data_IF_606684540870
#
_entry.id   IF_606684540870
#
_cell.length_a   1.000
_cell.length_b   1.000
_cell.length_c   1.000
_cell.angle_alpha   90.00
_cell.angle_beta   90.00
_cell.angle_gamma   90.00
#
_symmetry.space_group_name_H-M   'P 1'
#
loop_
_entity.id
_entity.type
_entity.pdbx_description
1 polymer ?
#
# COMPACT_ATOMS: atom_id res chain seq x y z
N UNK A 1 72.50 -13.44 -18.55
CA UNK A 1 72.91 -12.15 -17.16
C UNK A 1 71.94 -11.15 -17.32
N UNK A 2 70.69 -10.62 -16.80
CA UNK A 2 70.57 -9.56 -17.32
C UNK A 2 69.59 -9.45 -15.59
N UNK A 3 70.04 -8.36 -15.35
CA UNK A 3 69.78 -7.75 -13.63
C UNK A 3 68.23 -7.20 -13.33
N UNK A 4 67.58 -7.52 -12.83
CA UNK A 4 66.25 -6.99 -12.81
C UNK A 4 66.71 -6.21 -11.05
N UNK A 5 66.86 -4.94 -11.19
CA UNK A 5 66.64 -3.94 -10.26
C UNK A 5 65.39 -3.85 -9.89
N UNK A 6 64.99 -3.92 -8.12
CA UNK A 6 63.89 -4.25 -7.64
C UNK A 6 63.51 -2.43 -7.41
N UNK A 7 62.85 -2.14 -7.81
CA UNK A 7 62.10 -0.31 -7.26
C UNK A 7 61.64 -0.73 -5.88
N UNK A 8 61.73 -0.18 -4.81
CA UNK A 8 61.15 -0.54 -3.59
C UNK A 8 60.48 1.15 -3.61
N UNK A 9 59.02 1.26 -3.52
CA UNK A 9 58.50 2.74 -3.22
C UNK A 9 58.87 3.74 -1.81
N UNK A 10 59.57 4.43 -2.15
CA UNK A 10 59.49 5.54 -1.04
C UNK A 10 58.70 5.95 -0.31
N UNK A 11 58.01 5.90 0.77
CA UNK A 11 57.73 6.40 1.40
C UNK A 11 57.71 7.99 1.75
N UNK A 12 57.11 8.98 1.55
CA UNK A 12 57.62 10.29 2.00
C UNK A 12 56.35 11.38 2.72
N UNK A 13 56.41 11.04 3.77
CA UNK A 13 56.26 12.12 4.85
C UNK A 13 56.58 13.43 4.74
N UNK A 14 55.84 14.16 4.03
CA UNK A 14 55.52 15.58 3.86
C UNK A 14 54.75 16.11 5.35
N UNK A 15 55.84 16.18 6.28
CA UNK A 15 54.93 17.81 7.43
C UNK A 15 55.23 18.65 6.53
N UNK A 16 53.95 19.54 6.46
CA UNK A 16 54.37 20.93 5.90
C UNK A 16 52.71 21.39 6.41
N UNK A 17 52.92 21.97 7.83
CA UNK A 17 52.08 22.94 8.61
C UNK A 17 51.65 23.90 7.77
N UNK A 18 50.59 23.97 7.13
CA UNK A 18 50.03 25.49 6.95
C UNK A 18 48.78 25.89 7.69
N UNK A 19 49.14 27.01 8.55
CA UNK A 19 48.49 28.04 8.82
C UNK A 19 47.91 28.79 8.26
N UNK A 20 46.15 28.10 7.87
CA UNK A 20 45.10 28.90 7.57
C UNK A 20 44.65 29.87 8.25
N UNK A 21 45.50 31.12 7.89
CA UNK A 21 44.72 32.71 8.28
C UNK A 21 43.25 32.49 8.35
N UNK A 22 42.38 32.69 9.27
CA UNK A 22 41.25 33.21 9.40
C UNK A 22 41.12 34.48 9.49
N UNK A 23 40.41 34.29 8.25
CA UNK A 23 39.62 35.98 7.12
C UNK A 23 38.19 36.02 7.61
N UNK A 24 38.38 37.26 8.44
CA UNK A 24 36.85 37.37 9.49
C UNK A 24 35.96 38.06 8.17
N UNK A 25 34.88 37.66 8.41
CA UNK A 25 33.32 38.32 7.67
C UNK A 25 32.96 38.42 6.11
N UNK A 26 32.25 37.42 5.70
CA UNK A 26 30.81 37.68 5.49
C UNK A 26 29.89 36.94 5.58
N UNK A 27 29.04 37.53 6.33
CA UNK A 27 27.76 37.69 6.75
C UNK A 27 27.01 37.11 5.72
N UNK A 28 26.80 35.86 5.17
CA UNK A 28 26.40 35.12 3.94
C UNK A 28 24.79 35.13 4.31
N UNK A 29 23.79 35.76 3.61
CA UNK A 29 22.39 35.93 3.89
C UNK A 29 22.46 34.25 3.95
N UNK A 30 21.75 33.57 5.12
CA UNK A 30 21.30 32.11 5.35
C UNK A 30 20.26 32.03 4.32
N UNK A 31 20.90 31.01 3.38
CA UNK A 31 19.73 30.36 2.44
C UNK A 31 18.87 29.10 3.40
N UNK A 32 17.18 30.35 3.30
CA UNK A 32 16.54 29.38 3.94
C UNK A 32 16.69 27.72 3.76
N UNK A 33 16.55 27.50 4.75
CA UNK A 33 16.67 26.01 4.69
C UNK A 33 16.00 24.75 3.83
N UNK A 34 15.92 24.47 2.45
CA UNK A 34 14.96 23.66 1.99
C UNK A 34 14.50 22.79 2.95
N UNK A 35 13.03 22.94 2.90
CA UNK A 35 12.47 21.98 3.84
C UNK A 35 13.03 20.41 3.72
N UNK A 36 12.69 19.39 4.74
CA UNK A 36 13.41 18.34 4.69
C UNK A 36 12.74 17.51 4.10
N UNK A 37 11.77 17.44 3.68
CA UNK A 37 11.07 16.66 2.33
C UNK A 37 11.91 16.56 1.08
N UNK A 38 12.68 17.58 0.97
CA UNK A 38 13.30 18.22 -0.84
C UNK A 38 14.46 17.78 -0.69
N UNK A 39 15.27 16.87 0.62
CA UNK A 39 16.40 15.97 -0.36
C UNK A 39 16.36 15.03 -0.94
N UNK A 40 15.73 15.18 -2.21
CA UNK A 40 16.08 14.45 -3.19
C UNK A 40 17.19 14.08 -3.68
N UNK A 41 18.45 13.76 -3.03
CA UNK A 41 19.66 13.22 -3.63
C UNK A 41 19.37 13.08 -5.09
N UNK A 42 19.88 14.00 -5.87
CA UNK A 42 19.97 13.88 -7.61
C UNK A 42 21.11 13.11 -7.85
N UNK A 43 22.03 12.72 -7.21
CA UNK A 43 23.29 11.73 -7.44
C UNK A 43 23.23 10.33 -7.79
N UNK A 44 22.38 9.74 -7.61
CA UNK A 44 22.51 8.37 -8.24
C UNK A 44 21.28 8.51 -9.42
N UNK A 45 21.70 8.22 -10.74
CA UNK A 45 21.57 8.17 -11.82
C UNK A 45 20.71 6.62 -11.71
N UNK A 46 19.54 6.74 -12.18
CA UNK A 46 18.67 5.05 -12.21
C UNK A 46 18.92 4.25 -12.88
N UNK A 47 19.71 3.34 -12.02
CA UNK A 47 20.17 2.25 -11.44
C UNK A 47 18.61 1.56 -12.14
N UNK A 48 18.79 0.66 -13.13
CA UNK A 48 18.05 -0.27 -13.74
C UNK A 48 17.35 -0.70 -12.48
N UNK A 49 16.11 -0.58 -11.90
CA UNK A 49 15.38 -0.96 -10.41
C UNK A 49 16.04 -2.85 -10.99
N UNK A 50 16.27 -3.59 -9.83
CA UNK A 50 16.30 -5.28 -10.20
C UNK A 50 14.76 -5.55 -10.05
N UNK A 51 14.91 -6.44 -11.48
CA UNK A 51 13.22 -7.17 -11.65
C UNK A 51 12.49 -7.78 -10.29
N UNK A 52 13.42 -7.77 -9.11
CA UNK A 52 12.44 -8.47 -7.94
C UNK A 52 12.14 -7.25 -7.41
N UNK A 53 12.76 -5.90 -6.67
CA UNK A 53 12.10 -5.34 -6.70
C UNK A 53 10.72 -4.65 -7.26
N UNK A 54 10.70 -4.49 -8.52
CA UNK A 54 9.73 -4.37 -9.45
C UNK A 54 8.43 -5.26 -9.26
N UNK A 55 9.11 -6.58 -9.28
CA UNK A 55 7.93 -7.46 -8.96
C UNK A 55 8.03 -6.95 -7.05
N UNK A 56 8.41 -7.37 -6.65
CA UNK A 56 7.53 -7.11 -4.63
C UNK A 56 6.31 -6.06 -4.65
N UNK A 57 6.65 -5.07 -5.65
CA UNK A 57 5.44 -3.62 -5.30
C UNK A 57 4.16 -4.24 -5.75
N UNK A 58 4.29 -5.09 -7.28
CA UNK A 58 3.38 -5.92 -7.78
C UNK A 58 2.84 -6.62 -6.77
N UNK A 59 3.75 -7.30 -6.15
CA UNK A 59 2.53 -8.54 -4.75
C UNK A 59 2.38 -7.29 -3.87
N UNK A 60 2.99 -5.97 -3.28
CA UNK A 60 2.49 -5.13 -2.41
C UNK A 60 1.07 -4.82 -2.60
N UNK A 61 0.96 -4.09 -4.30
CA UNK A 61 -0.13 -3.58 -4.61
C UNK A 61 -1.49 -5.05 -4.87
N UNK A 62 -1.29 -6.14 -5.03
CA UNK A 62 -2.43 -7.15 -5.04
C UNK A 62 -2.55 -7.42 -3.50
N UNK A 63 -1.92 -7.26 -2.51
CA UNK A 63 -1.93 -7.94 -0.79
C UNK A 63 -2.94 -6.61 -0.99
N UNK A 64 -2.31 -5.45 -0.53
CA UNK A 64 -2.93 -4.72 -0.58
C UNK A 64 -4.40 -4.16 -1.27
N UNK A 65 -4.67 -4.38 -2.16
CA UNK A 65 -6.38 -3.66 -2.70
C UNK A 65 -6.79 -5.05 -2.48
N UNK A 66 -6.43 -6.36 -2.83
CA UNK A 66 -7.61 -7.54 -2.79
C UNK A 66 -7.40 -7.67 -1.06
N UNK A 67 -6.88 -7.24 -0.29
CA UNK A 67 -7.28 -7.71 0.80
C UNK A 67 -8.09 -6.63 1.42
N UNK A 68 -7.55 -5.86 1.45
CA UNK A 68 -8.57 -4.72 1.79
C UNK A 68 -9.95 -4.69 1.16
N UNK A 69 -10.07 -4.95 0.02
CA UNK A 69 -11.78 -5.35 -0.86
C UNK A 69 -12.01 -5.99 -0.04
N UNK A 70 -11.59 -7.19 -0.52
CA UNK A 70 -12.43 -8.15 0.65
C UNK A 70 -12.46 -8.41 1.63
N UNK A 71 -11.88 -7.30 2.50
CA UNK A 71 -11.74 -7.69 4.52
C UNK A 71 -13.47 -7.00 4.29
N UNK A 72 -13.60 -5.99 3.35
CA UNK A 72 -15.15 -5.27 3.49
C UNK A 72 -16.51 -6.02 2.84
N UNK A 73 -16.13 -6.47 2.08
CA UNK A 73 -16.75 -7.21 0.87
C UNK A 73 -17.33 -8.55 1.76
N UNK A 74 -16.04 -9.54 2.64
CA UNK A 74 -16.94 -10.87 3.11
C UNK A 74 -16.88 -10.76 4.25
N UNK A 75 -16.39 -9.42 5.38
CA UNK A 75 -16.71 -9.36 6.74
C UNK A 75 -18.50 -8.92 6.68
N UNK A 76 -19.34 -7.87 5.88
CA UNK A 76 -19.89 -7.26 5.59
C UNK A 76 -21.08 -8.29 4.93
N UNK A 77 -20.55 -9.59 4.66
CA UNK A 77 -21.18 -10.54 3.72
C UNK A 77 -21.89 -9.94 2.13
N UNK A 78 -21.16 -8.93 2.02
CA UNK A 78 -22.12 -8.73 0.82
C UNK A 78 -22.12 -9.17 -0.42
N UNK A 79 -23.41 -9.22 -1.35
CA UNK A 79 -23.72 -10.19 -2.47
C UNK A 79 -23.30 -9.45 -3.35
N UNK A 80 -22.17 -9.73 -3.42
CA UNK A 80 -21.28 -9.32 -4.86
C UNK A 80 -20.94 -10.81 -6.18
N UNK A 81 -20.80 -10.07 -7.54
CA UNK A 81 -19.95 -10.92 -8.18
C UNK A 81 -18.91 -10.94 -7.57
N UNK A 82 -18.36 -12.05 -6.72
CA UNK A 82 -16.80 -12.37 -6.07
C UNK A 82 -15.93 -12.74 -7.37
N UNK A 83 -16.06 -13.53 -8.49
CA UNK A 83 -15.17 -13.42 -9.41
C UNK A 83 -15.08 -11.97 -10.44
N UNK A 84 -15.57 -11.29 -10.62
CA UNK A 84 -15.54 -9.65 -11.07
C UNK A 84 -14.84 -9.17 -10.51
N UNK A 85 -15.17 -8.75 -8.99
CA UNK A 85 -14.42 -8.41 -7.66
C UNK A 85 -12.50 -8.55 -7.74
N UNK A 86 -12.67 -10.06 -7.50
CA UNK A 86 -11.47 -10.71 -7.97
C UNK A 86 -10.54 -10.30 -8.95
N UNK A 87 -11.05 -10.80 -10.10
CA UNK A 87 -10.31 -10.44 -11.59
C UNK A 87 -9.88 -8.81 -11.30
N UNK A 88 -11.16 -8.19 -11.47
CA UNK A 88 -10.09 -6.71 -10.81
C UNK A 88 -9.37 -6.23 -9.91
N UNK A 89 -9.24 -7.05 -8.61
CA UNK A 89 -8.71 -6.85 -7.61
C UNK A 89 -7.38 -7.45 -8.32
N UNK A 90 -7.25 -8.31 -8.84
CA UNK A 90 -6.44 -9.35 -9.84
C UNK A 90 -5.57 -7.85 -11.10
N UNK A 91 -5.97 -7.67 -12.03
CA UNK A 91 -6.19 -7.36 -13.19
C UNK A 91 -5.79 -5.56 -12.90
N UNK A 92 -6.22 -4.68 -12.11
CA UNK A 92 -6.27 -3.45 -12.21
C UNK A 92 -5.17 -2.83 -11.53
N UNK A 93 -4.44 -3.67 -10.02
CA UNK A 93 -2.96 -3.19 -9.70
C UNK A 93 -1.88 -4.12 -10.68
N UNK A 94 -2.09 -4.98 -11.72
CA UNK A 94 -1.34 -5.04 -12.47
C UNK A 94 -1.03 -3.93 -13.93
N UNK A 95 -2.08 -3.80 -14.39
CA UNK A 95 -2.12 -2.51 -14.95
C UNK A 95 -1.16 -0.90 -14.76
N UNK A 96 -2.03 -0.64 -13.12
CA UNK A 96 -0.77 0.32 -12.60
C UNK A 96 0.60 -0.19 -12.68
N UNK A 97 0.72 -1.40 -12.02
CA UNK A 97 2.03 -1.18 -12.20
C UNK A 97 2.98 -1.59 -13.52
N UNK A 98 2.17 -2.18 -14.21
CA UNK A 98 2.83 -1.95 -15.60
C UNK A 98 2.82 -0.35 -16.13
N UNK A 99 2.25 0.54 -16.00
CA UNK A 99 2.29 1.75 -16.69
C UNK A 99 3.03 2.46 -15.46
N UNK A 100 3.75 2.01 -14.57
CA UNK A 100 4.20 2.73 -13.43
C UNK A 100 5.80 2.88 -13.78
N UNK A 101 6.07 1.16 -15.10
CA UNK A 101 7.73 1.20 -14.97
C UNK A 101 8.14 2.21 -15.85
N UNK A 102 9.35 2.16 -16.03
CA UNK A 102 10.22 2.99 -16.78
C UNK A 102 10.40 2.63 -18.29
N UNK A 103 9.40 1.77 -18.89
CA UNK A 103 9.13 1.15 -20.14
C UNK A 103 8.48 2.70 -21.11
N UNK A 104 9.20 2.67 -22.55
CA UNK A 104 8.87 3.89 -23.23
C UNK A 104 7.28 3.04 -24.14
N UNK A 105 7.00 1.55 -23.59
CA UNK A 105 5.51 1.64 -24.37
C UNK A 105 4.72 1.65 -23.28
N UNK A 106 4.96 1.42 -22.16
CA UNK A 106 4.33 1.98 -20.48
C UNK A 106 3.84 3.76 -20.38
N UNK A 107 5.19 4.40 -21.19
CA UNK A 107 4.93 6.04 -21.21
C UNK A 107 3.58 6.51 -22.24
N UNK A 108 3.98 5.97 -23.23
CA UNK A 108 2.75 5.79 -23.99
C UNK A 108 1.60 5.42 -23.87
N UNK A 109 1.18 4.03 -22.86
CA UNK A 109 0.18 3.49 -22.47
C UNK A 109 -0.30 4.81 -21.38
N UNK A 110 0.14 5.37 -20.77
CA UNK A 110 -0.39 6.48 -19.61
C UNK A 110 -1.57 6.95 -19.83
N UNK A 111 -1.58 8.00 -20.87
CA UNK A 111 -2.70 8.84 -21.56
C UNK A 111 -3.82 8.28 -22.15
N UNK A 112 -3.60 6.79 -23.11
CA UNK A 112 -5.16 6.45 -23.26
C UNK A 112 -5.67 5.53 -22.19
N UNK A 113 -4.83 4.43 -21.09
CA UNK A 113 -4.97 3.89 -20.32
C UNK A 113 -5.70 5.26 -19.08
N UNK A 114 -5.47 5.79 -18.71
CA UNK A 114 -6.03 7.61 -17.67
C UNK A 114 -7.52 7.76 -18.48
N UNK A 115 -7.55 8.03 -19.45
CA UNK A 115 -8.68 8.18 -20.34
C UNK A 115 -9.54 7.30 -20.27
N UNK A 116 -9.01 5.58 -20.43
CA UNK A 116 -10.11 4.78 -20.52
C UNK A 116 -10.47 4.45 -19.28
N UNK A 117 -9.97 4.65 -18.49
CA UNK A 117 -10.41 4.12 -16.59
C UNK A 117 -10.94 5.41 -16.23
N UNK A 118 -10.98 6.93 -17.07
CA UNK A 118 -11.95 7.62 -16.53
C UNK A 118 -13.40 7.50 -17.18
N UNK A 119 -13.29 7.19 -18.41
CA UNK A 119 -14.31 6.89 -19.48
C UNK A 119 -14.93 5.77 -18.54
N UNK A 120 -14.57 4.83 -18.72
CA UNK A 120 -14.90 3.62 -17.24
C UNK A 120 -16.10 4.20 -16.06
N UNK A 121 -15.12 4.88 -15.28
CA UNK A 121 -15.50 5.21 -14.24
C UNK A 121 -16.81 6.23 -14.38
N UNK A 122 -16.83 6.94 -15.17
CA UNK A 122 -18.20 8.17 -16.01
C UNK A 122 -19.34 7.31 -16.10
N UNK A 123 -19.14 6.47 -16.82
CA UNK A 123 -19.76 5.55 -17.97
C UNK A 123 -20.70 4.58 -16.81
N UNK A 124 -19.76 4.23 -15.84
CA UNK A 124 -20.08 3.34 -14.27
C UNK A 124 -20.70 4.51 -13.60
N UNK A 125 -20.60 5.56 -13.42
CA UNK A 125 -20.89 6.22 -12.07
C UNK A 125 -22.46 5.95 -11.33
N UNK A 126 -23.57 5.89 -12.34
CA UNK A 126 -24.46 6.17 -11.42
C UNK A 126 -24.55 4.94 -10.50
N UNK A 127 -24.18 3.95 -11.65
CA UNK A 127 -24.08 2.38 -10.47
C UNK A 127 -23.21 2.02 -9.82
N UNK A 128 -22.39 2.93 -9.62
CA UNK A 128 -21.48 2.73 -8.52
C UNK A 128 -21.55 3.81 -7.71
N UNK A 129 -22.27 4.80 -7.85
CA UNK A 129 -22.54 6.04 -6.77
C UNK A 129 -23.77 5.31 -5.68
N UNK A 130 -24.82 4.05 -6.54
CA UNK A 130 -26.19 3.39 -6.05
C UNK A 130 -25.41 2.23 -5.32
N UNK A 131 -24.41 1.34 -5.46
CA UNK A 131 -23.65 1.00 -4.98
C UNK A 131 -22.60 1.27 -3.49
N UNK A 132 -22.65 2.33 -3.76
CA UNK A 132 -21.77 3.00 -2.65
C UNK A 132 -22.76 3.09 -1.96
N UNK A 133 -24.12 3.79 -2.02
CA UNK A 133 -25.13 4.07 -1.00
C UNK A 133 -25.74 2.79 -0.01
N UNK A 134 -25.66 1.67 -1.18
CA UNK A 134 -26.21 0.39 -0.75
C UNK A 134 -25.01 -0.23 0.09
N UNK A 135 -23.78 0.07 -0.09
CA UNK A 135 -22.64 -0.47 1.18
C UNK A 135 -22.89 0.15 2.51
N UNK A 136 -22.88 1.84 2.07
CA UNK A 136 -23.27 2.29 3.30
C UNK A 136 -24.18 2.32 4.13
N UNK A 137 -25.33 1.90 3.35
CA UNK A 137 -26.84 1.49 4.19
C UNK A 137 -26.61 -0.03 5.16
N UNK A 138 -25.66 -0.98 4.60
CA UNK A 138 -25.74 -2.36 4.72
C UNK A 138 -24.96 -2.25 6.31
N UNK A 139 -23.24 -1.31 5.94
CA UNK A 139 -22.50 -0.77 6.87
C UNK A 139 -23.30 -0.41 8.39
N UNK A 140 -23.80 0.46 7.83
CA UNK A 140 -24.66 1.30 8.88
C UNK A 140 -25.61 0.74 9.80
N UNK A 141 -26.49 -0.02 8.89
CA UNK A 141 -27.68 -1.55 9.46
C UNK A 141 -26.52 -2.67 10.54
N UNK A 142 -25.62 -2.95 9.94
CA UNK A 142 -24.73 -3.14 10.17
C UNK A 142 -24.05 -3.16 12.19
N UNK A 143 -23.82 -1.85 11.98
CA UNK A 143 -23.30 -0.93 13.19
C UNK A 143 -24.47 -0.82 14.02
N UNK A 144 -25.80 -0.14 13.58
CA UNK A 144 -26.91 -0.26 14.13
C UNK A 144 -27.94 -1.32 15.24
N UNK A 145 -26.92 -2.80 14.75
CA UNK A 145 -27.24 -3.70 15.26
C UNK A 145 -26.98 -3.64 16.67
N UNK A 146 -25.40 -3.06 16.68
CA UNK A 146 -24.30 -3.52 18.00
C UNK A 146 -24.76 -2.53 18.73
N UNK A 147 -24.75 -1.55 18.18
CA UNK A 147 -24.63 0.31 18.40
C UNK A 147 -26.15 0.97 18.19
N UNK A 148 -27.18 0.88 19.05
CA UNK A 148 -28.69 1.83 18.50
C UNK A 148 -28.23 3.10 18.05
N UNK A 149 -27.45 3.48 18.82
CA UNK A 149 -27.09 5.23 18.76
C UNK A 149 -26.87 5.46 16.92
N UNK A 150 -25.87 4.53 17.11
CA UNK A 150 -26.06 4.89 15.34
C UNK A 150 -26.97 4.66 13.98
N UNK A 151 -26.85 6.08 13.52
CA UNK A 151 -28.05 6.29 12.61
C UNK A 151 -28.23 5.13 11.52
N UNK A 152 -29.23 4.85 11.11
CA UNK A 152 -28.25 4.18 9.74
C UNK A 152 -29.10 5.37 8.62
N UNK A 153 -28.15 4.93 7.65
CA UNK A 153 -27.58 5.80 6.46
C UNK A 153 -28.85 5.15 5.55
N UNK A 154 -29.29 6.36 5.02
CA UNK A 154 -30.59 5.98 3.59
C UNK A 154 -31.04 4.86 3.29
N UNK A 155 -31.87 5.00 4.92
CA UNK A 155 -32.84 3.98 5.15
C UNK A 155 -34.18 3.75 4.30
N UNK A 156 -34.54 4.86 3.85
CA UNK A 156 -35.53 5.13 2.76
C UNK A 156 -34.91 4.79 1.21
N UNK A 157 -33.86 4.27 0.73
CA UNK A 157 -33.62 3.34 -0.08
C UNK A 157 -33.67 2.09 -0.12
N UNK A 158 -34.67 1.46 -0.99
CA UNK A 158 -35.17 0.16 -1.26
C UNK A 158 -33.93 -1.00 -1.32
N UNK A 159 -33.68 -2.17 -0.37
CA UNK A 159 -32.71 -2.66 -0.54
C UNK A 159 -32.96 -3.79 -1.51
N UNK A 160 -33.50 -3.42 -2.68
CA UNK A 160 -33.28 -4.39 -4.14
C UNK A 160 -31.97 -4.46 -4.18
N UNK A 161 -31.09 -5.69 -3.58
CA UNK A 161 -29.60 -5.68 -3.38
C UNK A 161 -29.17 -6.18 -4.77
N UNK A 162 -29.03 -5.03 -5.57
CA UNK A 162 -28.58 -5.07 -6.95
C UNK A 162 -27.23 -5.37 -6.70
N UNK A 163 -26.98 -6.97 -6.89
CA UNK A 163 -25.62 -7.82 -6.88
C UNK A 163 -24.39 -6.99 -8.11
N UNK A 164 -25.41 -6.02 -9.19
CA UNK A 164 -24.72 -5.47 -10.21
C UNK A 164 -24.32 -4.37 -9.95
N UNK A 165 -24.90 -3.40 -9.27
CA UNK A 165 -24.41 -1.94 -8.37
C UNK A 165 -23.27 -2.26 -7.28
N UNK A 166 -23.32 -3.24 -6.29
CA UNK A 166 -22.74 -3.46 -5.31
C UNK A 166 -20.96 -4.08 -6.16
N UNK A 167 -21.30 -4.87 -7.04
CA UNK A 167 -19.55 -5.48 -7.77
C UNK A 167 -19.17 -4.27 -8.60
N UNK A 168 -20.05 -3.57 -9.20
CA UNK A 168 -19.68 -2.36 -10.01
C UNK A 168 -18.55 -1.51 -9.21
N UNK A 169 -19.06 -0.89 -8.07
CA UNK A 169 -18.97 -0.05 -6.55
C UNK A 169 -17.84 -0.78 -6.32
N UNK A 170 -17.55 -1.84 -6.26
CA UNK A 170 -16.54 -2.48 -5.45
C UNK A 170 -15.03 -2.81 -6.59
N UNK A 171 -15.64 -3.12 -7.69
CA UNK A 171 -14.88 -2.86 -9.09
C UNK A 171 -13.97 -1.70 -9.64
N UNK A 172 -14.86 -0.28 -9.14
CA UNK A 172 -14.55 1.15 -9.17
C UNK A 172 -13.79 1.27 -7.99
N UNK A 173 -14.14 0.74 -6.78
CA UNK A 173 -13.57 0.74 -5.24
C UNK A 173 -11.66 0.69 -5.28
N UNK A 174 -11.76 -0.85 -6.11
CA UNK A 174 -10.70 -1.68 -6.34
C UNK A 174 -9.93 -0.79 -7.23
N UNK A 175 -9.80 -0.31 -8.10
CA UNK A 175 -9.72 0.58 -9.31
C UNK A 175 -8.85 1.88 -8.28
N UNK A 176 -9.67 2.34 -7.94
CA UNK A 176 -9.37 3.82 -7.13
C UNK A 176 -7.96 3.45 -6.18
N UNK A 177 -8.40 2.44 -5.32
CA UNK A 177 -7.54 2.25 -4.43
C UNK A 177 -5.93 1.32 -5.07
N UNK A 178 -6.32 0.88 -6.14
CA UNK A 178 -4.82 0.19 -6.89
C UNK A 178 -4.16 1.80 -7.53
N UNK A 179 -4.53 2.75 -7.68
CA UNK A 179 -4.38 3.59 -8.45
C UNK A 179 -3.63 4.67 -6.80
N UNK A 180 -4.21 4.97 -6.20
CA UNK A 180 -4.04 5.88 -4.72
C UNK A 180 -2.44 5.01 -4.35
N UNK A 181 -2.60 3.54 -3.64
CA UNK A 181 -1.81 2.26 -3.30
C UNK A 181 -0.41 2.16 -5.10
N UNK A 182 -1.07 2.51 -5.82
CA UNK A 182 0.42 2.33 -6.47
C UNK A 182 1.16 3.90 -6.79
N UNK A 183 0.28 4.78 -6.51
CA UNK A 183 1.02 6.58 -6.03
C UNK A 183 1.58 6.35 -4.82
N UNK A 184 1.16 5.65 -3.67
CA UNK A 184 2.01 5.84 -2.63
C UNK A 184 3.05 4.65 -2.85
N UNK A 185 3.63 3.62 -3.30
CA UNK A 185 4.24 2.83 -3.27
C UNK A 185 5.18 2.83 -4.49
N UNK A 186 4.75 3.29 -5.78
CA UNK A 186 5.63 3.22 -6.71
C UNK A 186 6.46 4.78 -7.31
N UNK A 187 5.49 5.69 -6.38
CA UNK A 187 5.99 7.13 -6.96
C UNK A 187 6.37 8.16 -5.19
N UNK A 188 5.56 8.24 -4.33
CA UNK A 188 6.23 8.80 -2.97
C UNK A 188 6.83 8.17 -2.11
N UNK A 189 6.74 7.00 -2.42
CA UNK A 189 7.02 5.88 -1.29
C UNK A 189 6.93 5.71 0.22
N UNK A 190 5.73 6.12 0.42
CA UNK A 190 5.08 6.65 1.63
C UNK A 190 4.26 5.42 2.14
N UNK A 191 5.23 4.72 3.76
CA UNK A 191 4.68 3.92 4.05
C UNK A 191 3.16 4.11 5.40
N UNK A 192 2.96 5.45 5.21
CA UNK A 192 2.22 6.08 6.47
C UNK A 192 0.76 6.31 5.36
N UNK A 193 1.18 6.54 4.10
CA UNK A 193 0.13 7.34 3.19
C UNK A 193 -0.49 5.85 2.56
N UNK A 194 0.08 4.52 2.47
CA UNK A 194 -0.37 3.10 1.95
C UNK A 194 -1.18 2.67 3.49
N UNK A 195 -0.40 2.52 4.46
CA UNK A 195 -1.87 2.42 6.03
C UNK A 195 -2.70 3.37 5.92
N UNK A 196 -2.40 4.30 6.00
CA UNK A 196 -3.96 5.49 5.99
C UNK A 196 -5.03 5.03 5.21
N UNK A 197 -4.86 4.74 3.85
CA UNK A 197 -6.00 4.43 2.48
C UNK A 197 -6.04 2.37 3.29
N UNK A 198 -5.26 1.88 3.64
CA UNK A 198 -6.16 0.07 4.12
C UNK A 198 -6.60 -0.01 5.30
N UNK A 199 -5.57 0.57 6.61
CA UNK A 199 -6.02 0.69 7.46
C UNK A 199 -8.05 0.75 7.98
N UNK A 200 -8.46 1.91 7.57
CA UNK A 200 -9.36 2.37 7.82
C UNK A 200 -10.64 0.86 7.39
N UNK A 201 -11.07 0.95 6.14
CA UNK A 201 -11.58 -0.01 5.25
C UNK A 201 -11.49 -1.49 6.14
N UNK A 202 -10.36 -1.68 6.75
CA UNK A 202 -9.61 -2.91 6.99
C UNK A 202 -10.44 -2.99 8.74
N UNK A 203 -10.41 -1.93 9.05
CA UNK A 203 -11.05 -2.08 10.39
C UNK A 203 -12.15 -2.08 10.79
N UNK A 204 -13.17 -1.27 9.99
CA UNK A 204 -14.38 -1.20 9.34
C UNK A 204 -15.23 -2.85 9.74
N UNK A 205 -15.08 -3.73 9.53
CA UNK A 205 -15.94 -4.82 9.31
C UNK A 205 -15.57 -5.66 10.98
N UNK A 206 -14.03 -5.39 11.39
CA UNK A 206 -13.41 -6.11 12.53
C UNK A 206 -14.07 -5.28 14.05
N UNK A 207 -15.19 -4.15 14.08
CA UNK A 207 -15.53 -3.99 15.37
C UNK A 207 -17.25 -3.98 15.83
N UNK A 208 -17.64 -4.67 14.40
CA UNK A 208 -18.78 -5.20 14.32
C UNK A 208 -19.44 -7.06 13.73
N UNK A 209 -18.39 -7.19 12.85
CA UNK A 209 -18.83 -8.86 12.47
C UNK A 209 -18.17 -9.77 13.18
N UNK A 210 -18.61 -10.87 13.87
CA UNK A 210 -17.84 -11.65 14.35
C UNK A 210 -17.33 -12.83 12.88
N UNK A 211 -17.41 -12.81 12.13
CA UNK A 211 -17.10 -13.17 10.88
C UNK A 211 -15.80 -12.84 10.06
N UNK A 212 -14.91 -13.47 11.04
CA UNK A 212 -13.87 -13.22 10.60
C UNK A 212 -13.50 -14.20 9.31
N UNK A 213 -13.16 -13.21 7.90
CA UNK A 213 -12.66 -13.95 6.88
C UNK A 213 -11.12 -14.06 7.12
N UNK A 214 -10.87 -15.09 7.70
CA UNK A 214 -9.51 -15.23 7.80
C UNK A 214 -8.10 -14.60 6.59
N UNK A 215 -8.64 -15.50 5.59
CA UNK A 215 -8.02 -14.82 4.11
C UNK A 215 -7.68 -13.48 3.88
N UNK A 216 -8.72 -12.83 3.56
CA UNK A 216 -8.14 -11.22 3.50
C UNK A 216 -7.83 -10.21 4.70
N UNK A 217 -7.44 -11.01 6.14
CA UNK A 217 -7.12 -10.61 7.00
C UNK A 217 -5.60 -10.88 7.00
N UNK A 218 -4.87 -11.92 6.67
CA UNK A 218 -4.13 -12.60 6.59
C UNK A 218 -3.14 -11.83 5.78
N UNK A 219 -4.05 -11.45 3.95
CA UNK A 219 -3.85 -10.37 3.14
C UNK A 219 -3.29 -9.19 3.16
N UNK A 220 -4.11 -8.47 4.24
CA UNK A 220 -3.98 -7.20 4.82
C UNK A 220 -2.60 -6.79 5.96
N UNK A 221 -2.41 -8.04 6.69
CA UNK A 221 -1.84 -8.34 7.66
C UNK A 221 -0.16 -8.47 6.81
N UNK A 222 -0.19 -9.62 6.20
CA UNK A 222 1.00 -9.80 5.17
C UNK A 222 1.40 -8.42 4.52
N UNK A 223 0.48 -7.50 4.04
CA UNK A 223 0.77 -6.32 3.21
C UNK A 223 1.56 -5.39 4.27
N UNK A 224 0.97 -4.90 5.61
CA UNK A 224 1.49 -4.35 6.18
C UNK A 224 2.67 -4.67 7.02
N UNK A 225 3.13 -6.09 6.97
CA UNK A 225 4.25 -6.43 7.29
C UNK A 225 5.51 -6.28 6.43
N UNK A 226 5.18 -6.87 5.35
CA UNK A 226 5.68 -6.09 4.22
C UNK A 226 6.35 -5.16 3.78
N UNK A 227 5.28 -4.42 3.73
CA UNK A 227 5.53 -2.91 3.49
C UNK A 227 6.49 -2.33 4.58
N UNK A 228 6.48 -2.37 5.66
CA UNK A 228 6.93 -2.33 6.96
C UNK A 228 8.53 -2.51 6.93
N UNK A 229 8.77 -3.77 6.41
CA UNK A 229 10.00 -4.33 6.51
C UNK A 229 10.49 -3.67 4.72
N UNK A 230 9.55 -3.89 3.98
CA UNK A 230 10.34 -3.45 2.53
C UNK A 230 10.97 -1.85 2.99
N UNK A 231 9.87 -0.89 3.05
CA UNK A 231 9.99 0.50 3.70
C UNK A 231 11.57 0.68 4.62
N UNK A 232 11.95 0.07 5.79
CA UNK A 232 12.67 -0.20 6.66
C UNK A 232 14.18 -0.70 5.97
N UNK A 233 14.16 -1.81 4.79
CA UNK A 233 15.21 -2.66 4.16
C UNK A 233 15.59 -0.92 2.98
N UNK A 234 14.83 -0.74 2.63
CA UNK A 234 14.98 0.86 1.54
C UNK A 234 16.14 1.70 2.04
N UNK A 235 15.55 1.95 3.40
CA UNK A 235 16.90 2.50 3.86
C UNK A 235 17.87 2.89 4.27
N UNK A 236 18.34 1.30 4.53
CA UNK A 236 19.42 0.79 4.73
C UNK A 236 20.35 -0.33 3.19
N UNK A 237 19.59 -0.97 2.38
CA UNK A 237 20.06 -1.57 1.27
C UNK A 237 18.58 -1.64 0.38
N UNK A 238 18.54 -0.34 -0.58
CA UNK A 238 17.92 -0.22 -1.54
C UNK A 238 17.98 -1.64 -2.34
N UNK A 239 19.38 -2.14 -2.87
CA UNK A 239 19.39 -2.91 -3.67
C UNK A 239 18.87 -4.03 -3.31
N UNK A 240 19.40 -4.38 -2.31
CA UNK A 240 18.64 -5.67 -1.68
C UNK A 240 17.22 -5.78 -1.31
N UNK A 241 16.86 -4.61 -0.83
CA UNK A 241 15.15 -4.84 -0.66
C UNK A 241 13.83 -5.78 -0.82
N UNK A 242 14.14 -5.92 -2.09
CA UNK A 242 13.12 -6.12 -3.39
C UNK A 242 13.56 -7.59 -3.54
N UNK A 243 14.67 -8.61 -2.75
CA UNK A 243 15.28 -9.91 -2.63
C UNK A 243 14.50 -10.07 -1.38
N UNK A 244 15.20 -9.69 -0.44
CA UNK A 244 14.89 -9.59 0.78
C UNK A 244 13.39 -9.56 1.51
N UNK A 245 12.58 -8.98 0.51
CA UNK A 245 11.19 -9.15 0.71
C UNK A 245 10.59 -10.77 -0.28
N UNK A 246 10.73 -11.01 -1.04
CA UNK A 246 10.55 -12.28 -1.24
C UNK A 246 10.76 -13.39 -0.54
N UNK A 247 12.18 -13.05 0.22
CA UNK A 247 12.70 -14.28 1.16
C UNK A 247 12.14 -14.05 2.47
N UNK A 248 10.92 -13.01 2.69
CA UNK A 248 10.59 -12.92 3.91
C UNK A 248 9.46 -13.28 3.68
N UNK A 249 8.59 -13.33 2.10
CA UNK A 249 7.11 -13.53 2.25
C UNK A 249 6.76 -15.19 2.83
N UNK A 250 7.54 -15.63 2.67
CA UNK A 250 7.26 -17.67 3.16
C UNK A 250 7.53 -17.44 4.94
N UNK A 251 7.95 -16.89 5.26
CA UNK A 251 8.42 -16.85 7.20
C UNK A 251 6.90 -15.66 7.19
N UNK A 252 6.79 -15.04 6.64
CA UNK A 252 5.99 -14.00 7.17
C UNK A 252 4.58 -14.62 7.19
N UNK A 253 4.25 -15.26 6.09
CA UNK A 253 3.21 -16.41 5.85
C UNK A 253 3.38 -17.18 6.90
N UNK A 254 4.18 -17.82 7.28
CA UNK A 254 4.17 -19.11 7.66
C UNK A 254 4.07 -18.47 9.36
N UNK A 255 4.33 -17.44 9.61
CA UNK A 255 4.20 -16.90 11.16
C UNK A 255 3.19 -16.46 11.15
N UNK A 256 2.52 -15.60 10.28
CA UNK A 256 0.97 -15.19 10.30
C UNK A 256 0.19 -16.57 10.25
N UNK A 257 0.10 -17.72 9.57
CA UNK A 257 -0.57 -18.73 9.51
C UNK A 257 -0.14 -19.57 10.93
N UNK A 258 0.76 -19.41 11.55
CA UNK A 258 0.86 -20.35 13.05
C UNK A 258 0.08 -19.30 14.15
N UNK A 259 0.16 -18.18 14.17
CA UNK A 259 -0.16 -16.91 14.78
C UNK A 259 -1.84 -17.35 14.88
N UNK A 260 -2.81 -17.75 13.62
CA UNK A 260 -3.90 -18.08 13.42
C UNK A 260 -4.18 -19.28 14.11
N UNK A 261 -3.49 -20.25 13.79
CA UNK A 261 -3.73 -21.27 14.77
C UNK A 261 -3.98 -21.37 16.30
N UNK A 262 -2.90 -20.74 17.02
CA UNK A 262 -2.53 -20.39 18.21
C UNK A 262 -3.21 -19.40 19.07
N UNK A 263 -4.05 -18.22 18.03
CA UNK A 263 -4.85 -17.60 18.38
C UNK A 263 -6.22 -18.18 17.74
N UNK A 264 -6.89 -19.70 18.62
CA UNK A 264 -8.31 -19.52 18.05
C UNK A 264 -9.13 -18.53 18.33
N UNK A 265 -9.67 -18.28 17.44
CA UNK A 265 -11.39 -17.64 17.41
C UNK A 265 -11.93 -17.58 18.51
N UNK A 266 -11.50 -16.89 19.54
CA UNK A 266 -11.99 -16.30 20.80
C UNK A 266 -13.22 -15.99 20.54
N UNK A 267 -14.15 -16.34 20.97
CA UNK A 267 -15.55 -15.99 20.94
C UNK A 267 -15.49 -14.00 21.61
N UNK A 268 -15.41 -13.08 20.32
CA UNK A 268 -15.47 -11.79 21.03
C UNK A 268 -16.27 -11.74 21.96
N UNK A 269 -15.95 -11.56 23.52
CA UNK A 269 -16.67 -11.74 24.79
C UNK A 269 -16.20 -9.83 24.43
N UNK A 270 -17.66 -9.66 24.29
CA UNK A 270 -18.18 -7.91 24.35
C UNK A 270 -17.44 -7.48 25.87
N UNK A 271 -16.80 -6.71 25.37
CA UNK A 271 -16.22 -5.79 26.73
C UNK A 271 -17.58 -5.43 28.13
N UNK A 272 -17.35 -5.39 29.03
CA UNK A 272 -18.20 -5.52 29.90
C UNK A 272 -19.05 -3.78 29.83
N UNK A 273 -17.89 -2.87 29.26
CA UNK A 273 -18.22 -1.63 29.19
C UNK A 273 -18.94 -1.04 27.59
N UNK A 274 -19.25 -2.18 26.74
CA UNK A 274 -20.08 -1.80 25.52
C UNK A 274 -21.44 -2.43 26.03
N UNK A 275 -21.64 -3.09 27.19
CA UNK A 275 -23.40 -3.43 28.11
C UNK A 275 -23.79 -2.19 28.92
N UNK A 276 -23.11 -1.55 29.02
CA UNK A 276 -23.28 0.06 30.26
C UNK A 276 -23.55 1.37 29.25
N UNK A 277 -23.50 1.26 28.06
CA UNK A 277 -24.35 2.46 27.17
C UNK A 277 -25.16 1.89 26.44
N UNK A 278 -26.03 1.28 26.95
CA UNK A 278 -27.24 0.76 26.44
C UNK A 278 -28.29 1.22 27.53
#
# INVERSE_FOLDING_TARGET
MRDKRRKTPGISLSAAGRHTRLAPGHAGAGKAGTPFWRRTDRHNAPRKAPLWSALSSLLLLWLGVGGTVFAVVTGFDLPVGRGAVALSCAAVPAVVWFLALPLRAARLLRLPALLLGAALLASAGENALRGAVLTAQNITQAYHAYFPAVPVWFSDVPMTLENRSLTIFFCAYAAILAGLLGAALLWQRSALFSAALTVPPFCLPLVVTQAAAPVPQLMCLLFWTLLLLTHALRRSSPAQAGRVTWGLLAPALALLLGLQIFLPDRDFIRPSWAGRMQ
#
